data_IF_230645095280
#
_entry.id   IF_230645095280
#
_cell.length_a   1.000
_cell.length_b   1.000
_cell.length_c   1.000
_cell.angle_alpha   90.00
_cell.angle_beta   90.00
_cell.angle_gamma   90.00
#
_symmetry.space_group_name_H-M   'P 1'
#
loop_
_entity.id
_entity.type
_entity.pdbx_description
1 polymer ?
#
# COMPACT_ATOMS: atom_id res chain seq x y z
N UNK A 1 17.60 -1.93 5.95
CA UNK A 1 16.03 -2.51 6.37
C UNK A 1 15.82 -1.20 6.63
N UNK A 2 14.58 -0.63 6.02
CA UNK A 2 13.82 0.50 5.87
C UNK A 2 12.86 0.39 7.40
N UNK A 3 13.04 0.98 8.63
CA UNK A 3 12.33 0.61 9.44
C UNK A 3 11.09 1.41 9.63
N UNK A 4 9.41 0.92 9.73
CA UNK A 4 8.38 1.18 9.40
C UNK A 4 8.20 2.21 8.28
N UNK A 5 8.31 1.84 7.05
CA UNK A 5 7.73 2.17 5.62
C UNK A 5 6.47 3.08 6.64
N UNK A 6 6.34 4.29 5.67
CA UNK A 6 5.03 5.37 5.39
C UNK A 6 4.71 4.68 4.13
N UNK A 7 4.04 4.44 3.64
CA UNK A 7 3.21 4.40 2.09
C UNK A 7 2.09 5.06 2.00
N UNK A 8 2.59 5.93 1.05
CA UNK A 8 1.28 6.90 0.69
C UNK A 8 1.07 6.71 -0.84
N UNK A 9 -0.19 6.48 -0.80
CA UNK A 9 -0.99 6.11 -2.41
C UNK A 9 -1.99 6.84 -2.48
N UNK A 10 -1.35 7.71 -3.76
CA UNK A 10 -2.29 8.65 -4.84
C UNK A 10 -3.36 8.36 -5.83
N UNK A 11 -4.35 8.48 -5.92
CA UNK A 11 -5.66 7.94 -6.54
C UNK A 11 -6.18 6.72 -5.98
N UNK A 12 -6.33 6.66 -4.53
CA UNK A 12 -6.85 5.13 -4.20
C UNK A 12 -7.91 4.86 -4.34
N UNK A 13 -8.65 5.39 -4.92
CA UNK A 13 -9.90 4.72 -5.98
C UNK A 13 -9.99 4.49 -6.96
N UNK A 14 -9.13 4.60 -7.82
CA UNK A 14 -8.53 4.30 -9.05
C UNK A 14 -8.96 2.71 -9.21
N UNK A 15 -8.56 2.05 -10.39
CA UNK A 15 -8.79 0.87 -10.73
C UNK A 15 -7.46 0.04 -10.83
N UNK A 16 -6.60 0.98 -11.29
CA UNK A 16 -5.04 0.38 -10.50
C UNK A 16 -4.76 0.15 -9.00
N UNK A 17 -5.15 0.72 -8.61
CA UNK A 17 -4.87 1.04 -6.85
C UNK A 17 -5.62 -0.46 -6.64
N UNK A 18 -7.31 -0.09 -6.84
CA UNK A 18 -8.06 -2.00 -6.32
C UNK A 18 -7.35 -3.03 -6.97
N UNK A 19 -7.11 -3.18 -7.85
CA UNK A 19 -7.09 -4.14 -8.76
C UNK A 19 -5.65 -4.81 -8.49
N UNK A 20 -4.52 -4.04 -8.59
CA UNK A 20 -3.14 -4.25 -8.55
C UNK A 20 -2.62 -4.04 -7.44
N UNK A 21 -2.77 -2.88 -6.50
CA UNK A 21 -1.31 -2.39 -6.25
C UNK A 21 -1.95 -2.63 -4.62
N UNK A 22 -3.09 -2.60 -4.20
CA UNK A 22 -3.54 -3.17 -2.74
C UNK A 22 -3.64 -4.53 -2.83
N UNK A 23 -3.98 -5.39 -3.48
CA UNK A 23 -4.10 -6.92 -3.42
C UNK A 23 -2.06 -7.02 -3.22
N UNK A 24 -1.16 -6.29 -3.83
CA UNK A 24 0.45 -6.33 -3.76
C UNK A 24 0.89 -6.39 -2.58
N UNK A 25 -0.06 -5.08 -2.27
CA UNK A 25 0.85 -4.57 -0.76
C UNK A 25 0.55 -5.75 0.01
N UNK A 26 -1.03 -5.98 -0.22
CA UNK A 26 -1.49 -6.90 0.80
C UNK A 26 -0.68 -8.27 0.88
N UNK A 27 0.14 -8.51 -0.33
CA UNK A 27 0.78 -9.68 -0.53
C UNK A 27 2.04 -9.88 0.13
N UNK A 28 2.94 -8.75 0.16
CA UNK A 28 4.31 -8.01 0.78
C UNK A 28 4.63 -8.29 2.34
N UNK A 29 2.62 -7.46 2.60
CA UNK A 29 3.07 -7.47 4.47
C UNK A 29 2.93 -9.10 4.62
N UNK A 30 1.95 -9.56 4.31
CA UNK A 30 1.28 -11.47 4.39
C UNK A 30 2.89 -11.99 4.41
N UNK A 31 4.20 -11.86 3.90
CA UNK A 31 4.99 -12.48 3.33
C UNK A 31 6.24 -12.14 4.06
N UNK A 32 5.82 -11.12 5.05
CA UNK A 32 7.21 -10.66 5.89
C UNK A 32 8.17 -9.58 5.45
N UNK A 33 7.66 -9.31 3.90
CA UNK A 33 8.55 -8.31 3.08
C UNK A 33 8.72 -7.02 3.38
N UNK A 34 7.74 -5.99 3.83
CA UNK A 34 7.34 -4.94 4.26
C UNK A 34 6.62 -5.28 6.17
N UNK A 35 7.48 -4.84 6.93
CA UNK A 35 7.50 -4.94 8.33
C UNK A 35 6.59 -3.62 8.82
N UNK A 36 5.11 -4.28 9.25
CA UNK A 36 4.03 -3.03 9.95
C UNK A 36 3.98 -1.54 8.90
N UNK A 37 4.19 -1.46 7.82
CA UNK A 37 3.94 -0.13 7.17
C UNK A 37 2.62 0.56 7.71
N UNK A 38 3.01 1.91 7.69
CA UNK A 38 1.66 2.65 7.74
C UNK A 38 1.15 3.36 6.55
N UNK A 39 0.03 2.44 6.29
CA UNK A 39 -0.51 3.21 4.94
C UNK A 39 -1.77 4.17 4.73
N UNK A 40 -1.35 5.21 3.91
CA UNK A 40 -2.31 6.65 3.83
C UNK A 40 -2.90 6.66 2.51
N UNK A 41 -3.98 6.10 2.12
CA UNK A 41 -4.77 6.38 0.73
C UNK A 41 -5.25 8.37 0.88
N UNK A 42 -4.95 8.34 -0.25
CA UNK A 42 -6.07 9.79 -1.02
C UNK A 42 -6.24 9.62 -2.10
N UNK A 43 -7.69 9.99 -2.76
CA UNK A 43 -8.02 10.70 -3.98
C UNK A 43 -8.78 11.83 -3.48
N UNK A 44 -9.06 12.19 -4.60
CA UNK A 44 -9.50 14.02 -4.70
C UNK A 44 -11.07 13.59 -4.96
N UNK A 45 -11.57 12.53 -4.82
CA UNK A 45 -12.91 11.56 -4.99
C UNK A 45 -13.14 11.85 -3.32
#
# INVERSE_FOLDING_TARGET
>A
MIKDPTIVIMGTTGDLAKLKLIPALSALIRTGQIADPVIIGTASS
#
